data_IF_697853016995
#
_entry.id   IF_697853016995
#
_cell.length_a   1.000
_cell.length_b   1.000
_cell.length_c   1.000
_cell.angle_alpha   90.00
_cell.angle_beta   90.00
_cell.angle_gamma   90.00
#
_symmetry.space_group_name_H-M   'P 1'
#
loop_
_entity.id
_entity.type
_entity.pdbx_description
1 polymer ?
#
# COMPACT_ATOMS: atom_id res chain seq x y z
N UNK A 1 31.89 -18.64 27.67
CA UNK A 1 32.23 -16.81 27.38
C UNK A 1 32.74 -16.59 26.00
N UNK A 2 33.08 -17.86 25.10
CA UNK A 2 33.12 -17.42 23.92
C UNK A 2 31.41 -17.92 22.98
N UNK A 3 30.46 -18.19 23.68
CA UNK A 3 29.03 -19.01 23.53
C UNK A 3 28.77 -17.30 23.78
N UNK A 4 29.10 -16.47 24.99
CA UNK A 4 28.63 -15.27 24.86
C UNK A 4 28.48 -13.93 23.91
N UNK A 5 29.46 -14.01 23.31
CA UNK A 5 30.31 -13.31 22.33
C UNK A 5 29.57 -14.04 20.25
N UNK A 6 29.31 -15.28 20.74
CA UNK A 6 28.11 -15.73 19.71
C UNK A 6 26.48 -15.05 19.65
N UNK A 7 26.20 -15.08 20.82
CA UNK A 7 24.88 -14.38 20.84
C UNK A 7 24.30 -13.51 20.67
N UNK A 8 25.93 -12.19 21.01
CA UNK A 8 25.63 -10.47 20.92
C UNK A 8 25.58 -10.54 19.29
N UNK A 9 26.43 -11.47 18.42
CA UNK A 9 26.10 -11.17 17.33
C UNK A 9 24.97 -11.71 16.66
N UNK A 10 24.11 -12.69 17.10
CA UNK A 10 22.71 -12.71 16.44
C UNK A 10 21.93 -11.52 16.82
N UNK A 11 22.05 -10.99 18.01
CA UNK A 11 21.21 -9.45 18.28
C UNK A 11 21.48 -8.62 17.57
N UNK A 12 22.72 -8.21 16.59
CA UNK A 12 22.83 -7.53 16.00
C UNK A 12 22.16 -7.65 14.17
N UNK A 13 22.28 -9.27 14.25
CA UNK A 13 21.71 -9.59 12.92
C UNK A 13 20.06 -9.40 12.80
N UNK A 14 19.54 -8.87 13.92
CA UNK A 14 17.40 -8.57 14.36
C UNK A 14 17.40 -7.73 13.66
N UNK A 15 17.90 -6.78 12.70
CA UNK A 15 17.38 -5.15 12.33
C UNK A 15 16.22 -5.68 11.63
N UNK A 16 15.08 -5.03 12.08
CA UNK A 16 13.50 -4.60 11.27
C UNK A 16 14.11 -4.40 10.11
N UNK A 17 13.30 -5.09 9.22
CA UNK A 17 13.79 -4.78 7.55
C UNK A 17 12.62 -3.84 7.43
N UNK A 18 13.04 -2.73 6.82
CA UNK A 18 12.41 -1.48 6.22
C UNK A 18 10.73 -2.20 5.69
N UNK A 19 9.77 -1.40 6.30
CA UNK A 19 8.54 -1.34 5.31
C UNK A 19 8.54 -1.04 4.00
N UNK A 20 7.59 -1.67 3.22
CA UNK A 20 7.42 -0.81 1.88
C UNK A 20 6.63 0.61 2.56
N UNK A 21 6.98 1.44 1.55
CA UNK A 21 6.14 2.37 1.35
C UNK A 21 4.69 2.16 0.72
N UNK A 22 3.63 2.74 1.03
CA UNK A 22 2.11 2.84 0.54
C UNK A 22 2.16 3.96 -0.38
N UNK A 23 1.31 3.55 -1.43
CA UNK A 23 0.72 4.41 -2.34
C UNK A 23 -1.08 3.60 -2.05
N UNK A 24 -1.85 5.09 -1.59
CA UNK A 24 -3.01 4.89 -1.03
C UNK A 24 -3.85 4.90 -2.40
N UNK A 25 -4.54 4.78 -2.87
CA UNK A 25 -5.75 4.76 -3.86
C UNK A 25 -6.99 5.07 -3.56
N UNK A 26 -7.77 6.13 -3.70
CA UNK A 26 -8.89 6.13 -3.29
C UNK A 26 -9.31 6.77 -4.93
N UNK A 27 -10.44 5.49 -5.10
CA UNK A 27 -11.27 6.39 -6.37
C UNK A 27 -12.35 5.40 -6.40
N UNK A 28 -13.40 5.25 -7.42
CA UNK A 28 -14.39 5.04 -7.53
C UNK A 28 -14.50 3.48 -8.41
N UNK A 29 -15.61 2.98 -9.46
CA UNK A 29 -15.33 1.68 -9.86
C UNK A 29 -14.17 1.72 -10.59
N UNK A 30 -14.07 2.22 -11.02
CA UNK A 30 -12.62 2.08 -12.67
C UNK A 30 -11.25 2.00 -11.79
N UNK A 31 -11.57 2.37 -10.38
CA UNK A 31 -10.52 2.12 -9.80
C UNK A 31 -10.63 0.55 -8.65
N UNK A 32 -11.66 0.49 -8.71
CA UNK A 32 -12.56 -0.86 -7.96
C UNK A 32 -12.14 -1.72 -8.86
N UNK A 33 -12.03 -2.08 -9.80
CA UNK A 33 -12.01 -2.95 -10.89
C UNK A 33 -13.52 -3.45 -11.02
N UNK A 34 -14.49 -2.65 -10.89
CA UNK A 34 -15.90 -3.17 -11.01
C UNK A 34 -16.18 -4.20 -12.46
N UNK A 35 -16.94 -5.26 -12.62
CA UNK A 35 -16.78 -6.04 -13.84
C UNK A 35 -15.99 -6.59 -14.03
N UNK A 36 -14.71 -6.09 -13.57
CA UNK A 36 -13.56 -7.42 -13.45
C UNK A 36 -12.76 -7.98 -12.65
N UNK A 37 -12.02 -9.08 -12.74
CA UNK A 37 -11.40 -9.63 -12.11
C UNK A 37 -10.52 -8.85 -10.98
N UNK A 38 -10.19 -8.78 -10.25
CA UNK A 38 -9.24 -7.76 -9.12
C UNK A 38 -8.30 -7.73 -9.64
N UNK A 39 -7.48 -8.76 -9.89
CA UNK A 39 -6.11 -8.56 -10.50
C UNK A 39 -5.60 -7.69 -11.71
N UNK A 40 -7.25 -7.79 -12.19
CA UNK A 40 -7.05 -6.92 -13.55
C UNK A 40 -6.93 -5.47 -13.24
N UNK A 41 -7.34 -5.06 -12.21
CA UNK A 41 -7.67 -3.44 -11.77
C UNK A 41 -6.55 -2.47 -12.27
N UNK A 42 -6.44 -1.78 -12.39
CA UNK A 42 -5.29 -0.86 -12.85
C UNK A 42 -4.50 -0.63 -11.30
N UNK A 43 -4.84 -0.54 -9.98
CA UNK A 43 -4.34 -0.55 -8.34
C UNK A 43 -3.08 -1.84 -8.49
N UNK A 44 -3.83 -3.03 -8.78
CA UNK A 44 -3.57 -4.51 -8.60
C UNK A 44 -2.36 -4.21 -9.73
N UNK A 45 -2.21 -3.76 -11.50
CA UNK A 45 -1.40 -3.87 -12.12
C UNK A 45 -0.25 -2.66 -11.99
N UNK A 46 -0.59 -1.81 -10.77
CA UNK A 46 0.43 -0.91 -10.78
C UNK A 46 1.43 -1.51 -9.44
N UNK A 47 0.79 -2.53 -8.38
CA UNK A 47 1.73 -2.82 -7.72
C UNK A 47 2.38 -4.08 -8.47
N UNK A 48 1.98 -4.76 -9.05
CA UNK A 48 3.05 -5.82 -9.93
C UNK A 48 3.72 -5.14 -10.69
N UNK A 49 3.77 -4.09 -10.92
CA UNK A 49 4.38 -3.14 -12.07
C UNK A 49 5.91 -2.24 -10.96
N UNK A 50 5.22 -2.19 -9.67
CA UNK A 50 6.64 -1.97 -8.52
C UNK A 50 7.06 -2.80 -8.59
N UNK A 51 6.48 -4.07 -8.03
CA UNK A 51 7.41 -5.22 -7.94
C UNK A 51 8.21 -5.74 -8.86
N UNK A 52 8.17 -5.88 -9.94
CA UNK A 52 8.86 -6.06 -11.41
C UNK A 52 10.12 -5.24 -11.43
N UNK A 53 9.95 -3.88 -10.96
CA UNK A 53 10.42 -3.29 -11.39
C UNK A 53 11.86 -3.08 -9.93
N UNK A 54 10.97 -3.45 -9.02
CA UNK A 54 11.68 -3.64 -7.69
C UNK A 54 11.74 -2.24 -6.76
N UNK A 55 10.69 -1.62 -6.89
CA UNK A 55 10.34 -0.16 -6.26
C UNK A 55 9.61 -0.66 -5.01
N UNK A 56 10.35 -0.64 -3.59
CA UNK A 56 9.48 -1.17 -2.15
C UNK A 56 8.61 0.05 -1.64
N UNK A 57 7.13 -0.69 -2.42
CA UNK A 57 6.46 0.31 -2.66
C UNK A 57 4.99 -0.93 -2.58
N UNK A 58 3.91 -0.37 -1.32
CA UNK A 58 3.06 -1.78 -1.67
C UNK A 58 1.76 -1.00 -2.20
N UNK A 59 0.36 -1.15 -2.44
CA UNK A 59 -0.36 -0.25 -3.08
C UNK A 59 -1.57 -1.11 -2.28
N UNK A 60 -2.42 0.06 -1.35
CA UNK A 60 -3.64 0.15 -0.71
C UNK A 60 -4.96 0.60 -1.40
N UNK A 61 -5.32 -0.32 -2.66
CA UNK A 61 -6.40 0.32 -2.61
C UNK A 61 -8.13 0.26 -2.12
N UNK A 62 -8.40 1.46 -2.01
CA UNK A 62 -9.77 1.42 -1.22
C UNK A 62 -10.56 2.04 -1.50
N UNK A 63 -10.79 1.85 -2.97
CA UNK A 63 -11.66 2.34 -4.31
C UNK A 63 -12.97 1.53 -3.80
N UNK A 64 -13.92 2.58 -3.74
CA UNK A 64 -15.81 1.74 -3.98
C UNK A 64 -16.31 1.86 -5.18
N UNK A 65 -16.73 1.31 -5.68
CA UNK A 65 -17.54 1.43 -6.60
C UNK A 65 -18.85 2.30 -6.31
N UNK A 66 -19.53 3.33 -7.18
CA UNK A 66 -20.26 4.38 -6.34
C UNK A 66 -19.55 5.53 -5.91
N UNK A 67 -18.03 5.78 -5.35
CA UNK A 67 -17.62 6.39 -4.75
C UNK A 67 -18.04 8.05 -5.63
N UNK A 68 -18.14 8.88 -4.23
CA UNK A 68 -18.18 10.42 -5.05
C UNK A 68 -17.08 10.91 -4.27
N UNK A 69 -17.02 12.40 -4.89
CA UNK A 69 -15.60 12.96 -4.38
C UNK A 69 -15.99 13.92 -2.77
N UNK A 70 -17.26 13.62 -2.13
CA UNK A 70 -17.86 13.88 -0.87
C UNK A 70 -17.65 12.82 -0.36
N UNK A 71 -17.93 11.01 -0.61
CA UNK A 71 -17.81 9.74 0.13
C UNK A 71 -16.35 10.03 0.47
N UNK A 72 -15.13 10.15 -0.83
CA UNK A 72 -13.56 10.39 -0.43
C UNK A 72 -13.47 11.01 0.31
N UNK A 73 -13.96 12.41 0.38
CA UNK A 73 -13.43 12.95 1.51
C UNK A 73 -13.90 13.02 2.78
N UNK A 74 -14.70 12.39 2.89
CA UNK A 74 -14.89 11.49 4.34
C UNK A 74 -14.36 10.68 4.78
N UNK A 75 -14.12 9.73 4.04
CA UNK A 75 -13.07 8.84 3.88
C UNK A 75 -11.31 8.88 4.66
N UNK A 76 -11.30 10.20 3.59
CA UNK A 76 -9.77 10.04 3.46
C UNK A 76 -8.89 10.65 5.13
N UNK A 77 -9.64 11.10 5.78
CA UNK A 77 -8.50 11.67 6.98
C UNK A 77 -8.38 9.91 7.87
N UNK A 78 -9.30 8.87 8.11
CA UNK A 78 -9.11 8.27 8.83
C UNK A 78 -7.98 7.17 7.54
N UNK A 79 -8.07 7.24 6.38
CA UNK A 79 -7.24 6.91 5.48
C UNK A 79 -5.98 7.12 5.96
N UNK A 80 -5.36 8.49 5.66
CA UNK A 80 -4.02 8.64 6.25
C UNK A 80 -3.77 7.97 7.44
N UNK A 81 -4.35 7.92 8.39
CA UNK A 81 -4.41 7.63 9.58
C UNK A 81 -3.56 6.05 9.57
N UNK A 82 -4.41 5.60 9.45
CA UNK A 82 -4.24 3.80 8.82
C UNK A 82 -3.26 3.52 8.15
N UNK A 83 -2.80 4.26 6.87
CA UNK A 83 -2.10 3.63 5.90
C UNK A 83 -0.80 4.47 5.97
N UNK A 84 -0.96 5.63 6.49
CA UNK A 84 0.43 6.84 6.65
C UNK A 84 0.90 6.50 5.37
N UNK A 85 0.33 6.59 3.97
CA UNK A 85 0.70 6.52 2.89
C UNK A 85 2.27 7.37 2.75
N UNK A 86 3.27 7.42 1.25
CA UNK A 86 4.18 8.49 1.11
C UNK A 86 3.40 9.08 -0.08
N UNK A 87 2.25 7.97 -0.96
CA UNK A 87 1.62 9.04 -2.31
C UNK A 87 0.12 8.44 -1.83
N UNK A 88 -0.79 9.45 -2.32
CA UNK A 88 -2.33 9.30 -2.51
C UNK A 88 -2.58 9.46 -3.75
N UNK A 89 -3.12 9.08 -4.54
CA UNK A 89 -3.95 9.00 -5.81
C UNK A 89 -5.38 8.89 -5.43
N UNK A 90 -6.07 10.29 -5.64
CA UNK A 90 -7.44 10.53 -5.76
C UNK A 90 -7.87 10.65 -7.22
N UNK A 91 -8.47 9.22 -7.42
CA UNK A 91 -9.25 8.77 -8.73
C UNK A 91 -10.84 8.83 -8.66
N UNK A 92 -11.28 10.42 -8.44
CA UNK A 92 -12.66 10.84 -8.39
C UNK A 92 -13.25 11.95 -9.02
N UNK A 93 -14.25 11.57 -9.47
CA UNK A 93 -14.78 13.39 -10.67
C UNK A 93 -16.19 13.00 -11.88
#
# INVERSE_FOLDING_TARGET
MRIALLLFALLFSAAPALAARTILVMGDSLSAGYGIRPEQAWPSLLGKRLTEKRLDYSVANLSISGETTAGGRTRLPDALRQHKPAVVVIALG
#
